data_IF_845552040438
#
_entry.id   IF_845552040438
#
_cell.length_a   1.000
_cell.length_b   1.000
_cell.length_c   1.000
_cell.angle_alpha   90.00
_cell.angle_beta   90.00
_cell.angle_gamma   90.00
#
_symmetry.space_group_name_H-M   'P 1'
#
loop_
_entity.id
_entity.type
_entity.pdbx_description
1 polymer ?
#
# COMPACT_ATOMS: atom_id res chain seq x y z
N UNK A 1 -10.15 7.33 12.27
CA UNK A 1 -9.52 6.15 12.01
C UNK A 1 -8.51 6.51 11.26
N UNK A 2 -6.71 5.95 11.81
CA UNK A 2 -5.83 5.95 10.33
C UNK A 2 -6.52 5.42 9.15
N UNK A 3 -6.47 5.90 7.90
CA UNK A 3 -6.85 5.44 6.46
C UNK A 3 -5.27 5.44 6.05
N UNK A 4 -4.67 4.55 5.10
CA UNK A 4 -3.47 4.14 4.31
C UNK A 4 -3.98 4.32 3.19
N UNK A 5 -3.61 4.77 2.16
CA UNK A 5 -3.81 5.05 0.64
C UNK A 5 -2.52 4.22 0.39
N UNK A 6 -2.70 3.48 -0.32
CA UNK A 6 -1.20 3.42 -1.90
C UNK A 6 -2.00 3.50 -2.83
N UNK A 7 -1.32 4.41 -3.47
CA UNK A 7 -1.22 5.05 -4.92
C UNK A 7 -0.33 4.01 -5.96
N UNK A 8 -0.39 3.16 -6.54
CA UNK A 8 -0.11 2.29 -7.82
C UNK A 8 0.47 3.67 -9.14
N UNK A 9 -0.11 4.94 -9.05
CA UNK A 9 0.30 5.54 -9.74
C UNK A 9 1.44 6.41 -10.03
N UNK A 10 2.38 6.01 -10.61
CA UNK A 10 3.49 7.15 -11.22
C UNK A 10 3.45 8.21 -11.93
N UNK A 11 2.03 8.37 -12.39
CA UNK A 11 1.49 9.91 -12.82
C UNK A 11 0.58 10.72 -12.20
N UNK A 12 0.61 11.76 -12.60
CA UNK A 12 -0.94 12.85 -12.49
C UNK A 12 -2.23 12.21 -13.36
N UNK A 13 -3.18 12.33 -12.64
CA UNK A 13 -4.15 11.51 -13.84
C UNK A 13 -5.34 10.76 -12.64
N UNK A 14 -6.27 9.80 -13.34
CA UNK A 14 -7.82 9.49 -13.08
C UNK A 14 -7.55 9.00 -11.64
N UNK A 15 -6.41 8.01 -11.50
CA UNK A 15 -6.14 7.26 -10.34
C UNK A 15 -6.05 8.41 -9.31
N UNK A 16 -5.04 9.87 -9.41
CA UNK A 16 -5.31 11.01 -8.45
C UNK A 16 -6.39 11.45 -8.12
N UNK A 17 -6.77 11.90 -8.76
CA UNK A 17 -8.13 12.27 -9.00
C UNK A 17 -9.00 11.88 -8.46
N UNK A 18 -9.11 10.37 -8.37
CA UNK A 18 -10.20 9.21 -7.45
C UNK A 18 -9.86 9.65 -5.80
N UNK A 19 -8.31 9.54 -5.72
CA UNK A 19 -7.99 9.52 -4.70
C UNK A 19 -8.17 10.90 -3.64
N UNK A 20 -8.35 11.67 -4.42
CA UNK A 20 -8.41 13.46 -3.72
C UNK A 20 -9.97 13.68 -3.71
N UNK A 21 -10.91 12.55 -4.50
CA UNK A 21 -12.40 12.92 -4.62
C UNK A 21 -12.89 12.32 -2.77
N UNK A 22 -12.03 10.66 -2.78
CA UNK A 22 -12.02 10.16 -1.76
C UNK A 22 -11.77 11.09 -0.02
N UNK A 23 -10.48 11.41 -0.60
CA UNK A 23 -9.55 12.67 0.70
C UNK A 23 -10.68 13.73 0.98
N UNK A 24 -11.19 14.17 -0.01
CA UNK A 24 -12.04 15.46 0.01
C UNK A 24 -13.92 14.69 1.09
N UNK A 25 -14.42 13.75 0.75
CA UNK A 25 -15.57 13.25 1.97
C UNK A 25 -14.64 12.16 2.98
N UNK A 26 -13.52 11.70 3.31
CA UNK A 26 -13.18 10.96 3.88
C UNK A 26 -12.27 12.21 5.44
N UNK A 27 -11.85 12.80 5.11
CA UNK A 27 -10.67 13.54 5.74
C UNK A 27 -11.42 14.23 6.95
N UNK A 28 -12.34 14.45 7.08
CA UNK A 28 -13.32 15.29 8.72
C UNK A 28 -13.25 14.52 9.63
N UNK A 29 -12.97 13.56 9.69
CA UNK A 29 -12.93 12.48 10.61
C UNK A 29 -11.81 11.29 10.86
N UNK A 30 -10.83 11.58 9.90
CA UNK A 30 -9.83 10.49 9.34
C UNK A 30 -8.48 10.95 9.48
N UNK A 31 -7.28 10.46 9.83
CA UNK A 31 -6.18 10.71 9.61
C UNK A 31 -5.68 9.92 8.26
N UNK A 32 -5.72 10.50 7.28
CA UNK A 32 -5.09 9.79 6.03
C UNK A 32 -4.01 10.50 5.62
N UNK A 33 -2.77 8.84 4.91
CA UNK A 33 -1.74 9.06 4.67
C UNK A 33 -1.85 8.37 3.09
N UNK A 34 -0.83 9.20 2.72
CA UNK A 34 -0.36 8.26 1.08
C UNK A 34 0.86 7.89 1.03
N UNK A 35 0.88 6.45 0.56
CA UNK A 35 1.88 5.78 0.45
C UNK A 35 2.33 6.09 -0.87
N UNK A 36 3.31 6.55 -1.76
CA UNK A 36 3.56 6.36 -3.48
C UNK A 36 4.40 5.91 -3.63
N UNK A 37 4.81 4.33 -3.38
CA UNK A 37 5.54 3.58 -4.06
C UNK A 37 6.53 3.48 -5.29
N UNK A 38 6.44 4.80 -6.56
CA UNK A 38 7.13 5.31 -7.42
C UNK A 38 8.11 6.18 -7.05
N UNK A 39 7.90 6.51 -5.23
CA UNK A 39 9.14 7.37 -4.99
C UNK A 39 9.70 6.62 -3.52
N UNK A 40 9.53 5.43 -3.44
CA UNK A 40 10.52 4.61 -2.53
C UNK A 40 11.22 3.75 -3.27
N UNK A 41 12.25 3.71 -2.84
CA UNK A 41 13.37 2.50 -2.87
C UNK A 41 12.29 1.17 -1.94
N UNK A 42 11.80 -0.25 -2.87
CA UNK A 42 10.94 -1.06 -2.96
C UNK A 42 12.00 -2.30 -3.72
N UNK A 43 12.79 -3.02 -3.39
CA UNK A 43 12.98 -3.90 -3.96
C UNK A 43 12.33 -5.20 -4.48
N UNK A 44 11.76 -5.83 -5.21
CA UNK A 44 10.92 -7.06 -5.78
C UNK A 44 10.72 -7.78 -4.37
N UNK A 45 9.55 -8.34 -4.51
CA UNK A 45 9.67 -9.79 -3.39
C UNK A 45 10.62 -10.77 -3.66
N UNK A 46 11.47 -11.48 -3.09
CA UNK A 46 12.19 -12.51 -3.20
C UNK A 46 11.26 -13.96 -2.99
N UNK A 47 10.48 -13.87 -2.27
CA UNK A 47 10.14 -15.22 -2.04
C UNK A 47 10.52 -15.62 -0.96
N UNK A 48 11.82 -15.54 -0.20
CA UNK A 48 12.24 -16.35 0.46
C UNK A 48 11.81 -16.68 1.72
N UNK A 49 11.06 -15.91 2.61
CA UNK A 49 9.96 -16.85 3.55
C UNK A 49 10.95 -16.54 4.85
N UNK A 50 11.87 -15.72 4.56
CA UNK A 50 13.13 -15.34 6.31
C UNK A 50 11.59 -14.27 7.02
N UNK A 51 10.86 -13.56 6.37
CA UNK A 51 9.96 -12.69 7.10
C UNK A 51 8.92 -13.40 8.42
N UNK A 52 8.24 -15.02 7.86
CA UNK A 52 7.70 -15.27 8.53
C UNK A 52 8.07 -15.54 10.03
N UNK A 53 9.62 -15.93 9.94
CA UNK A 53 10.29 -15.54 11.90
C UNK A 53 9.96 -14.70 12.63
N UNK A 54 9.91 -13.63 11.58
CA UNK A 54 10.48 -12.32 12.05
C UNK A 54 9.37 -10.82 11.80
N UNK A 55 8.53 -11.52 11.16
CA UNK A 55 7.73 -10.48 11.08
C UNK A 55 8.18 -9.38 10.22
N UNK A 56 8.95 -9.09 9.46
CA UNK A 56 9.85 -8.21 9.10
C UNK A 56 10.59 -8.66 7.66
N UNK A 57 10.86 -7.31 6.38
CA UNK A 57 11.90 -7.96 5.44
C UNK A 57 13.16 -8.30 5.86
N UNK A 58 13.88 -8.27 5.39
CA UNK A 58 15.64 -8.74 5.69
C UNK A 58 15.99 -7.93 4.52
N UNK A 59 15.40 -7.16 3.73
CA UNK A 59 15.85 -6.42 2.35
C UNK A 59 16.08 -4.58 3.50
N UNK A 60 17.21 -4.52 3.44
CA UNK A 60 17.50 -2.78 3.73
C UNK A 60 17.19 -1.90 2.88
N UNK A 61 16.04 -1.56 2.81
CA UNK A 61 14.88 -0.53 1.69
C UNK A 61 13.60 -0.30 3.23
N UNK A 62 13.20 1.00 2.41
CA UNK A 62 11.82 1.37 2.27
C UNK A 62 10.53 0.15 2.40
N UNK A 63 10.83 -0.88 2.40
CA UNK A 63 9.63 -1.86 3.01
C UNK A 63 9.17 -1.84 4.17
N UNK A 64 10.31 -1.96 5.51
CA UNK A 64 9.92 -2.36 6.52
C UNK A 64 8.83 -1.43 6.97
N UNK A 65 9.30 0.07 6.94
CA UNK A 65 8.94 1.77 7.17
C UNK A 65 7.09 1.55 6.93
N UNK A 66 7.29 1.44 5.49
CA UNK A 66 6.01 1.16 4.63
C UNK A 66 5.25 0.46 5.17
N UNK A 67 5.51 -1.39 5.26
CA UNK A 67 4.82 -2.14 6.20
C UNK A 67 4.29 -1.66 7.15
N UNK A 68 5.53 -1.05 8.53
CA UNK A 68 4.35 -0.74 9.89
C UNK A 68 3.58 0.31 9.64
N UNK A 69 4.06 1.53 8.58
CA UNK A 69 2.26 2.50 8.24
C UNK A 69 0.91 1.57 8.01
N UNK A 70 1.37 0.57 7.06
CA UNK A 70 0.11 -0.19 6.73
C UNK A 70 -0.74 -0.76 7.25
N UNK A 71 0.62 -2.10 8.65
CA UNK A 71 0.28 -2.37 9.46
C UNK A 71 -0.87 -2.02 11.04
N UNK A 72 -0.52 -0.40 11.25
CA UNK A 72 -0.97 0.67 12.16
C UNK A 72 -2.33 1.02 11.08
N UNK A 73 -2.69 0.95 10.29
CA UNK A 73 -3.89 1.53 9.48
C UNK A 73 -4.69 0.97 10.55
N UNK A 74 -6.21 1.62 10.25
CA UNK A 74 -7.30 0.66 10.51
C UNK A 74 -7.74 0.30 9.35
N UNK A 75 -8.17 1.59 7.94
CA UNK A 75 -8.23 0.85 7.06
C UNK A 75 -7.71 1.40 5.52
N UNK A 76 -7.16 0.29 4.60
CA UNK A 76 -6.32 0.46 3.89
C UNK A 76 -7.03 -0.02 2.30
N UNK A 77 -6.43 1.39 1.73
CA UNK A 77 -7.66 1.97 0.23
C UNK A 77 -6.14 1.69 -0.77
N UNK A 78 -6.74 0.60 -1.70
CA UNK A 78 -5.42 0.41 -2.59
C UNK A 78 -5.73 1.32 -3.93
N UNK A 79 -5.53 2.07 -4.71
CA UNK A 79 -5.60 3.09 -5.95
C UNK A 79 -4.74 2.80 -6.92
N UNK A 80 -4.91 2.21 -7.98
CA UNK A 80 -4.17 1.59 -9.32
C UNK A 80 -4.34 2.07 -10.69
N UNK A 81 -3.92 2.41 -11.59
CA UNK A 81 -4.72 2.54 -12.60
C UNK A 81 -4.44 0.75 -13.24
N UNK A 82 -5.28 0.84 -14.36
CA UNK A 82 -5.05 -0.36 -14.97
C UNK A 82 -4.12 -0.69 -16.38
N UNK A 83 -3.05 -1.58 -16.07
CA UNK A 83 -1.96 -1.89 -16.57
C UNK A 83 -1.96 -3.51 -16.83
N UNK A 84 -2.05 -3.50 -18.42
CA UNK A 84 -2.17 -4.80 -18.88
C UNK A 84 -3.59 -5.63 -18.02
N UNK A 85 -4.75 -5.55 -18.12
CA UNK A 85 -5.46 -5.64 -17.74
C UNK A 85 -5.07 -6.38 -15.91
N UNK A 86 -4.64 -5.74 -15.36
CA UNK A 86 -4.24 -5.89 -14.17
C UNK A 86 -3.80 -4.49 -13.11
N UNK A 87 -3.47 -4.35 -11.96
CA UNK A 87 -2.87 -3.66 -11.53
C UNK A 87 -1.84 -3.12 -11.62
N UNK A 88 -1.01 -1.70 -11.37
CA UNK A 88 0.38 -1.33 -11.84
C UNK A 88 1.36 -2.22 -10.88
N UNK A 89 2.35 -2.32 -11.52
CA UNK A 89 3.70 -2.98 -10.94
C UNK A 89 4.20 -1.99 -9.39
N UNK A 90 3.78 -0.79 -9.63
CA UNK A 90 4.12 0.15 -8.45
C UNK A 90 3.13 -0.50 -7.02
N UNK A 91 2.23 -0.43 -7.20
CA UNK A 91 1.32 -1.32 -6.60
C UNK A 91 1.45 -2.64 -5.92
N UNK A 92 1.85 -3.46 -7.24
CA UNK A 92 2.34 -4.63 -6.57
C UNK A 92 3.70 -5.21 -5.47
N UNK A 93 4.50 -4.15 -6.24
CA UNK A 93 5.87 -4.18 -5.01
C UNK A 93 5.36 -4.05 -3.66
N UNK A 94 4.02 -3.26 -3.40
CA UNK A 94 4.00 -3.04 -2.08
C UNK A 94 3.36 -4.31 -1.53
N UNK A 95 2.09 -4.85 -2.18
CA UNK A 95 1.49 -5.82 -2.31
C UNK A 95 1.87 -7.07 -1.72
N UNK A 96 2.99 -7.36 -2.61
CA UNK A 96 3.97 -8.68 -1.87
C UNK A 96 4.68 -8.67 -0.91
N UNK A 97 5.21 -7.59 -0.58
CA UNK A 97 5.72 -7.27 0.51
C UNK A 97 4.86 -7.17 1.72
N UNK A 98 3.31 -7.39 1.84
CA UNK A 98 2.93 -7.18 2.69
C UNK A 98 2.77 -8.80 3.49
N UNK A 99 3.09 -10.07 2.44
CA UNK A 99 3.48 -11.16 3.16
C UNK A 99 4.41 -11.46 4.36
N UNK A 100 4.61 -10.53 4.68
CA UNK A 100 5.65 -10.10 6.22
C UNK A 100 4.77 -10.02 7.27
N UNK A 101 3.54 -9.54 6.74
CA UNK A 101 2.97 -9.19 7.96
C UNK A 101 1.45 -9.53 7.85
N UNK A 102 0.77 -10.60 6.85
CA UNK A 102 -0.41 -11.28 6.15
C UNK A 102 -1.17 -11.64 7.31
N UNK A 103 -1.20 -11.96 8.29
CA UNK A 103 -1.99 -12.24 9.66
C UNK A 103 -2.65 -11.05 10.05
N UNK A 104 -1.16 -10.14 10.47
CA UNK A 104 -1.82 -8.79 10.93
C UNK A 104 -3.24 -7.98 10.18
N UNK A 105 -2.93 -8.42 8.25
CA UNK A 105 -3.57 -7.18 7.75
C UNK A 105 -4.98 -8.34 7.31
N UNK A 106 -4.87 -9.54 7.64
CA UNK A 106 -6.32 -10.08 7.22
C UNK A 106 -7.53 -9.75 8.14
N UNK A 107 -6.82 -9.12 9.11
CA UNK A 107 -8.55 -8.45 9.86
C UNK A 107 -8.78 -7.05 9.67
N UNK A 108 -8.05 -6.65 9.02
CA UNK A 108 -8.29 -4.85 8.21
C UNK A 108 -9.63 -4.56 7.49
N UNK A 109 -10.21 -3.53 7.50
CA UNK A 109 -10.81 -3.58 6.27
C UNK A 109 -10.25 -2.97 4.91
N UNK A 110 -10.75 -3.48 3.77
CA UNK A 110 -9.86 -2.57 2.48
C UNK A 110 -10.52 -2.67 1.60
N UNK A 111 -10.44 -1.76 0.75
CA UNK A 111 -11.06 -1.16 -0.34
C UNK A 111 -10.28 -0.69 -1.73
N UNK A 112 -10.56 -0.95 -2.76
CA UNK A 112 -10.16 -0.93 -3.88
C UNK A 112 -10.61 0.16 -5.04
N UNK A 113 -9.77 0.99 -5.68
CA UNK A 113 -10.07 2.28 -6.29
C UNK A 113 -9.17 1.55 -7.86
N UNK A 114 -9.98 2.02 -9.20
CA UNK A 114 -9.70 1.20 -10.10
C UNK A 114 -9.50 3.01 -10.74
#
# INVERSE_FOLDING_TARGET
MKIVIISGSARKGNTLAAINAFIKGASEKNKIEIIEPDKLNIAPCKGCGVCQCSKRCVDKDDTNPTIDKIAAADMILFATPVYWWGMSAQLKLVIDKCYCRGLQLKIKKWARLL
#
